data_IF_060772951174
#
_entry.id   IF_060772951174
#
_cell.length_a   1.000
_cell.length_b   1.000
_cell.length_c   1.000
_cell.angle_alpha   90.00
_cell.angle_beta   90.00
_cell.angle_gamma   90.00
#
_symmetry.space_group_name_H-M   'P 1'
#
loop_
_entity.id
_entity.type
_entity.pdbx_description
1 polymer ?
#
# COMPACT_ATOMS: atom_id res chain seq x y z
N UNK A 1 -22.82 -13.52 -5.93
CA UNK A 1 -21.28 -14.06 -5.29
C UNK A 1 -20.32 -13.45 -5.99
N UNK A 2 -19.90 -12.06 -5.52
CA UNK A 2 -18.61 -11.83 -7.03
C UNK A 2 -17.29 -12.71 -6.50
N UNK A 3 -16.35 -13.14 -7.45
CA UNK A 3 -15.14 -13.49 -7.48
C UNK A 3 -14.32 -13.00 -6.67
N UNK A 4 -14.37 -13.46 -5.67
CA UNK A 4 -12.59 -12.81 -4.53
C UNK A 4 -11.39 -12.57 -5.49
N UNK A 5 -11.43 -11.29 -5.77
CA UNK A 5 -10.11 -10.77 -6.73
C UNK A 5 -8.81 -11.45 -6.09
N UNK A 6 -8.29 -12.18 -6.24
CA UNK A 6 -7.25 -12.94 -5.75
C UNK A 6 -5.89 -12.80 -6.65
N UNK A 7 -5.83 -11.33 -7.27
CA UNK A 7 -4.92 -11.27 -8.39
C UNK A 7 -3.62 -10.90 -7.99
N UNK A 8 -3.10 -11.12 -6.63
CA UNK A 8 -1.69 -11.24 -6.11
C UNK A 8 -0.48 -11.99 -7.73
N UNK A 9 0.23 -11.53 -8.39
CA UNK A 9 1.45 -12.30 -9.39
C UNK A 9 2.33 -12.50 -8.36
N UNK A 10 3.15 -13.72 -8.96
CA UNK A 10 4.91 -13.90 -8.25
C UNK A 10 5.62 -12.40 -8.41
N UNK A 11 5.30 -12.10 -9.56
CA UNK A 11 6.37 -10.76 -9.65
C UNK A 11 5.64 -9.81 -8.79
N UNK A 12 4.67 -9.29 -8.10
CA UNK A 12 4.53 -8.48 -7.00
C UNK A 12 4.38 -9.22 -5.53
N UNK A 13 4.49 -10.63 -5.49
CA UNK A 13 4.96 -10.98 -4.68
C UNK A 13 6.23 -11.33 -4.36
N UNK A 14 7.48 -11.37 -5.23
CA UNK A 14 9.16 -10.81 -4.93
C UNK A 14 9.22 -9.22 -4.76
N UNK A 15 8.51 -8.76 -5.14
CA UNK A 15 8.52 -7.27 -5.11
C UNK A 15 8.22 -6.82 -3.90
N UNK A 16 6.94 -7.69 -2.64
CA UNK A 16 7.10 -7.26 -1.43
C UNK A 16 7.91 -8.26 -0.93
N UNK A 17 8.78 -8.96 -1.13
CA UNK A 17 9.59 -9.60 -0.22
C UNK A 17 10.78 -8.70 -0.14
N UNK A 18 11.30 -8.07 -1.71
CA UNK A 18 12.20 -7.34 -1.30
C UNK A 18 11.89 -6.05 -0.97
N UNK A 19 10.66 -5.61 -0.73
CA UNK A 19 10.18 -4.15 -0.20
C UNK A 19 10.53 -4.33 1.20
N UNK A 20 10.24 -5.36 1.83
CA UNK A 20 10.09 -5.89 2.98
C UNK A 20 11.10 -6.13 3.52
N UNK A 21 11.94 -6.78 3.01
CA UNK A 21 13.35 -7.38 3.43
C UNK A 21 13.47 -8.44 4.64
N UNK A 22 12.05 -8.72 4.74
CA UNK A 22 12.40 -9.47 5.91
C UNK A 22 10.48 -10.03 6.14
N UNK A 23 10.52 -10.67 7.14
CA UNK A 23 8.69 -10.66 8.10
C UNK A 23 8.31 -9.14 8.43
N UNK A 24 7.00 -8.62 7.79
CA UNK A 24 6.57 -7.26 7.91
C UNK A 24 6.13 -7.23 9.56
N UNK A 25 6.43 -7.67 10.45
CA UNK A 25 5.78 -8.05 11.64
C UNK A 25 7.11 -7.90 12.48
N UNK A 26 7.72 -8.76 12.78
CA UNK A 26 8.95 -8.85 13.56
C UNK A 26 10.62 -8.17 13.15
N UNK A 27 10.48 -8.50 11.57
CA UNK A 27 11.96 -7.74 10.85
C UNK A 27 12.43 -9.18 10.70
N UNK A 28 12.14 -10.45 11.16
CA UNK A 28 13.38 -11.60 10.88
C UNK A 28 13.52 -11.82 9.20
N UNK A 29 14.75 -11.92 8.92
CA UNK A 29 15.10 -11.82 7.28
C UNK A 29 15.51 -13.22 7.37
N UNK A 30 15.83 -13.97 8.04
CA UNK A 30 16.67 -15.22 8.03
C UNK A 30 15.50 -16.54 7.96
N UNK A 31 14.06 -16.25 8.08
CA UNK A 31 13.03 -17.07 7.45
C UNK A 31 12.22 -17.26 6.30
N UNK A 32 11.94 -18.44 5.78
CA UNK A 32 10.79 -18.43 5.03
C UNK A 32 10.07 -17.67 5.16
N UNK A 33 9.60 -16.89 4.16
CA UNK A 33 8.10 -15.49 4.44
C UNK A 33 7.31 -16.47 3.87
N UNK A 34 5.99 -16.03 4.11
CA UNK A 34 4.56 -16.74 3.87
C UNK A 34 3.82 -15.59 3.44
N UNK A 35 3.02 -15.53 2.38
CA UNK A 35 2.14 -14.26 2.66
C UNK A 35 1.05 -14.35 3.53
N UNK A 36 0.73 -13.12 4.08
CA UNK A 36 -0.12 -12.93 5.22
C UNK A 36 -1.22 -11.62 4.97
N UNK A 37 -2.11 -11.96 5.09
CA UNK A 37 -3.35 -10.57 4.43
C UNK A 37 -3.66 -9.83 5.96
N UNK A 38 -3.27 -8.46 5.78
CA UNK A 38 -3.64 -7.42 6.60
C UNK A 38 -4.76 -7.51 7.18
N UNK A 39 -5.71 -7.52 6.01
CA UNK A 39 -7.12 -7.50 6.51
C UNK A 39 -7.59 -9.04 6.24
N UNK A 40 -7.62 -9.84 7.09
CA UNK A 40 -8.23 -11.17 7.55
C UNK A 40 -9.28 -11.47 6.17
N UNK A 41 -9.28 -12.40 5.46
CA UNK A 41 -10.46 -12.73 3.82
C UNK A 41 -11.45 -13.49 4.86
N UNK A 42 -11.41 -13.44 5.96
CA UNK A 42 -12.65 -13.78 6.83
C UNK A 42 -13.59 -12.57 7.05
N UNK A 43 -13.23 -11.20 6.67
CA UNK A 43 -13.65 -9.70 7.09
C UNK A 43 -13.46 -9.05 6.06
N UNK A 44 -13.72 -9.89 4.40
CA UNK A 44 -13.50 -8.93 3.25
C UNK A 44 -11.89 -8.64 2.98
N UNK A 45 -10.93 -9.14 3.58
CA UNK A 45 -9.47 -9.01 3.13
C UNK A 45 -9.90 -10.08 1.39
N UNK A 46 -8.73 -9.50 0.91
CA UNK A 46 -8.71 -9.96 -0.81
C UNK A 46 -6.96 -10.34 -0.59
N UNK A 47 -6.68 -11.28 -2.06
CA UNK A 47 -5.25 -11.83 -1.74
C UNK A 47 -4.73 -11.01 -3.01
N UNK A 48 -4.59 -9.61 -2.41
CA UNK A 48 -3.63 -8.64 -3.20
C UNK A 48 -2.48 -7.36 -3.29
N UNK A 49 -1.83 -7.39 -3.77
CA UNK A 49 -0.58 -6.48 -3.53
C UNK A 49 -0.66 -5.39 -2.60
N UNK A 50 -2.40 -5.11 -2.33
CA UNK A 50 -2.41 -3.85 -1.03
C UNK A 50 -2.56 -4.40 0.18
N UNK A 51 -3.24 -5.44 0.30
CA UNK A 51 -3.77 -6.45 1.72
C UNK A 51 -2.35 -7.61 1.53
N UNK A 52 -1.39 -8.14 1.20
CA UNK A 52 -0.72 -8.86 1.48
C UNK A 52 0.74 -7.93 1.84
N UNK A 53 1.56 -8.88 3.01
CA UNK A 53 2.63 -8.68 3.20
C UNK A 53 3.31 -9.64 3.64
N UNK A 54 4.54 -10.26 3.51
CA UNK A 54 5.47 -11.04 3.90
C UNK A 54 5.36 -11.13 5.57
N UNK A 55 5.32 -12.53 6.06
CA UNK A 55 5.32 -12.73 7.00
C UNK A 55 5.59 -14.20 7.36
N UNK A 56 6.85 -14.06 8.91
CA UNK A 56 7.59 -15.19 9.44
C UNK A 56 6.30 -16.57 9.39
N UNK A 57 6.41 -17.71 9.65
CA UNK A 57 5.31 -18.70 10.24
C UNK A 57 5.03 -18.66 11.23
N UNK A 58 6.07 -18.01 12.50
CA UNK A 58 5.60 -17.83 13.86
C UNK A 58 4.84 -16.46 14.05
N UNK A 59 4.88 -15.53 13.59
CA UNK A 59 4.27 -14.71 12.98
C UNK A 59 2.15 -14.95 12.63
N UNK A 60 2.99 -15.41 11.08
CA UNK A 60 1.63 -15.90 10.36
C UNK A 60 0.84 -16.58 11.18
N UNK A 61 0.76 -17.93 11.72
CA UNK A 61 0.06 -18.56 13.01
C UNK A 61 -0.32 -17.75 13.93
N UNK A 62 0.55 -16.86 14.48
CA UNK A 62 0.25 -15.95 15.95
C UNK A 62 -1.01 -15.07 15.27
N UNK A 63 -0.88 -14.65 14.31
CA UNK A 63 -2.39 -13.45 13.84
C UNK A 63 -3.38 -14.68 13.38
N UNK A 64 -3.34 -15.65 12.60
CA UNK A 64 -4.46 -16.22 12.22
C UNK A 64 -5.50 -15.44 11.65
N UNK A 65 -6.04 -15.39 11.76
CA UNK A 65 -7.72 -14.57 11.45
C UNK A 65 -8.18 -13.11 12.42
N UNK A 66 -6.98 -12.75 13.13
CA UNK A 66 -7.28 -11.66 13.81
C UNK A 66 -7.03 -10.10 13.16
N UNK A 67 -7.49 -9.12 13.12
CA UNK A 67 -7.39 -8.12 12.71
C UNK A 67 -5.99 -7.41 12.86
N UNK A 68 -5.47 -7.19 12.17
CA UNK A 68 -3.45 -6.67 12.11
C UNK A 68 -2.99 -5.97 13.05
N UNK A 69 -4.43 -4.80 13.72
CA UNK A 69 -4.26 -3.72 14.73
C UNK A 69 -4.11 -4.39 15.89
N UNK A 70 -5.57 -4.94 16.39
CA UNK A 70 -5.42 -5.74 17.82
C UNK A 70 -4.63 -6.64 17.83
N UNK A 71 -4.25 -7.46 16.80
CA UNK A 71 -3.14 -8.40 16.80
C UNK A 71 -1.47 -7.79 17.25
N UNK A 72 -0.98 -6.93 17.00
CA UNK A 72 0.26 -5.62 16.80
C UNK A 72 -0.22 -5.34 18.56
N UNK A 73 -1.08 -4.81 18.66
CA UNK A 73 -1.21 -4.55 20.44
C UNK A 73 -1.05 -5.31 21.22
N UNK A 74 -1.64 -6.43 20.87
CA UNK A 74 -1.53 -7.64 21.52
C UNK A 74 -0.06 -8.44 21.96
N UNK A 75 0.39 -8.36 20.55
CA UNK A 75 1.62 -9.02 20.75
C UNK A 75 3.51 -7.66 21.18
N UNK A 76 2.39 -6.15 21.41
CA UNK A 76 3.26 -5.02 21.89
C UNK A 76 4.33 -5.00 20.49
N UNK A 77 3.93 -5.30 19.31
CA UNK A 77 4.60 -4.70 18.46
C UNK A 77 4.48 -2.91 18.22
N UNK A 78 5.33 -2.76 17.13
CA UNK A 78 4.74 -1.01 17.07
C UNK A 78 3.86 -0.73 15.68
N UNK A 79 2.61 -0.77 15.84
CA UNK A 79 1.50 -0.80 15.43
C UNK A 79 1.74 0.75 14.40
N UNK A 80 2.33 1.51 15.21
CA UNK A 80 2.42 3.16 14.04
C UNK A 80 3.08 2.61 12.73
N UNK A 81 4.31 2.27 13.51
CA UNK A 81 5.75 1.97 12.32
C UNK A 81 5.11 0.88 11.33
N UNK A 82 4.75 -0.02 11.58
CA UNK A 82 3.98 -1.40 10.96
C UNK A 82 2.97 -0.53 9.82
N UNK A 83 1.98 0.43 10.10
CA UNK A 83 1.21 1.32 9.55
C UNK A 83 1.51 2.28 8.27
N UNK A 84 2.72 2.90 8.88
CA UNK A 84 3.06 3.69 8.08
C UNK A 84 4.25 2.80 7.09
N UNK A 85 4.90 1.78 7.43
CA UNK A 85 6.02 1.58 6.27
C UNK A 85 4.82 0.29 5.40
N UNK A 86 4.05 -0.13 6.12
CA UNK A 86 2.75 -0.76 4.96
C UNK A 86 2.44 0.28 3.37
N UNK A 87 1.58 1.54 4.25
CA UNK A 87 1.37 2.37 3.51
C UNK A 87 2.61 3.08 2.30
N UNK A 88 3.97 3.00 2.42
CA UNK A 88 4.84 3.17 2.33
C UNK A 88 5.13 2.64 1.08
N UNK A 89 5.04 0.98 0.83
CA UNK A 89 5.89 -0.29 0.37
C UNK A 89 4.11 -0.22 -0.53
N UNK A 90 2.94 0.25 0.02
CA UNK A 90 1.89 0.02 -1.09
C UNK A 90 2.29 0.74 -2.39
N UNK A 91 2.62 2.21 -1.49
CA UNK A 91 2.41 3.35 -2.55
C UNK A 91 3.57 3.53 -3.34
N UNK A 92 4.45 2.38 -3.28
CA UNK A 92 5.62 2.30 -4.04
C UNK A 92 5.61 1.32 -4.97
N UNK A 93 5.02 0.32 -4.82
CA UNK A 93 4.37 -0.72 -5.68
C UNK A 93 3.45 -0.42 -6.48
N UNK A 94 2.15 0.23 -5.96
CA UNK A 94 1.05 0.35 -6.61
C UNK A 94 1.27 0.63 -8.27
N UNK A 95 1.12 0.66 -9.13
CA UNK A 95 1.26 1.16 -10.64
C UNK A 95 0.50 2.61 -11.00
N UNK A 96 1.63 3.45 -10.75
CA UNK A 96 1.03 5.12 -10.89
C UNK A 96 0.01 4.16 -12.11
N UNK A 97 -0.99 4.66 -11.68
CA UNK A 97 -1.65 5.65 -13.35
C UNK A 97 -1.17 6.72 -13.88
N UNK A 98 -0.47 6.66 -15.10
CA UNK A 98 -0.08 7.59 -15.54
C UNK A 98 -0.85 8.88 -15.64
N UNK A 99 -0.10 9.73 -14.51
CA UNK A 99 -0.72 11.17 -14.72
C UNK A 99 -0.59 11.60 -15.71
N UNK A 100 -1.19 11.53 -16.50
CA UNK A 100 -1.34 12.42 -17.49
C UNK A 100 -0.75 14.16 -17.26
N UNK A 101 -0.15 14.74 -17.99
CA UNK A 101 0.64 16.00 -17.55
C UNK A 101 -0.27 16.53 -17.43
N UNK A 102 -1.33 17.44 -16.64
CA UNK A 102 -2.42 18.62 -16.77
C UNK A 102 -1.64 19.44 -17.07
N UNK A 103 -2.72 19.75 -18.66
CA UNK A 103 -1.85 20.86 -19.17
C UNK A 103 -2.08 21.52 -18.25
N UNK A 104 -1.72 22.90 -18.11
CA UNK A 104 -1.36 24.09 -17.30
C UNK A 104 -2.65 24.68 -18.16
N UNK A 105 -3.60 25.56 -17.49
CA UNK A 105 -4.62 26.16 -18.64
C UNK A 105 -3.61 27.25 -18.97
N UNK A 106 -3.94 27.30 -20.33
CA UNK A 106 -3.49 28.19 -21.62
C UNK A 106 -3.46 29.84 -20.26
N UNK A 107 -2.70 30.42 -20.24
CA UNK A 107 -2.80 32.29 -20.12
C UNK A 107 -3.95 32.57 -20.97
N UNK A 108 -4.76 32.66 -20.66
CA UNK A 108 -6.53 33.66 -21.17
C UNK A 108 -5.28 35.26 -21.70
N UNK A 109 -5.25 35.12 -22.46
CA UNK A 109 -4.73 36.77 -22.57
C UNK A 109 -6.63 37.44 -22.79
N UNK A 110 -6.18 37.78 -21.52
CA UNK A 110 -7.32 39.29 -21.53
C UNK A 110 -6.70 40.60 -21.98
N UNK A 111 -6.71 40.62 -23.58
CA UNK A 111 -6.82 41.99 -23.51
C UNK A 111 -7.80 43.00 -23.07
N UNK A 112 -7.13 43.87 -21.71
CA UNK A 112 -7.76 44.82 -21.27
C UNK A 112 -7.90 46.60 -22.48
N UNK A 113 -8.82 47.02 -21.79
CA UNK A 113 -9.27 47.89 -22.57
C UNK A 113 -8.51 49.33 -23.01
N UNK A 114 -7.86 49.73 -24.21
CA UNK A 114 -6.99 50.89 -24.03
C UNK A 114 -7.85 51.89 -23.61
N UNK A 115 -7.31 52.81 -22.74
CA UNK A 115 -7.91 53.89 -21.99
C UNK A 115 -6.33 54.84 -21.89
N UNK A 116 -6.60 56.26 -22.42
CA UNK A 116 -5.29 57.61 -22.74
C UNK A 116 -5.47 57.82 -23.74
N UNK A 117 -5.56 58.87 -23.97
CA UNK A 117 -5.74 60.43 -22.91
C UNK A 117 -5.36 61.52 -23.99
N UNK A 118 -6.77 62.12 -24.08
CA UNK A 118 -6.43 63.35 -25.29
C UNK A 118 -5.49 64.36 -24.59
N UNK A 119 -5.45 65.75 -24.80
CA UNK A 119 -5.80 67.08 -25.01
C UNK A 119 -6.30 67.70 -25.92
#
# INVERSE_FOLDING_TARGET
MDLADNDLTEEQWTALQAAWNGCAYCGAADQALQRDCVLPISRGGRYTLDNVVPACRSCNTSKCNDEVTAWLRRKRLDEQAFLLRHFVVRKALSPQPLAEPTAAPEPTLSLGPEYGGQP
#
